data_IF_160324416749
#
_entry.id   IF_160324416749
#
_cell.length_a   1.000
_cell.length_b   1.000
_cell.length_c   1.000
_cell.angle_alpha   90.00
_cell.angle_beta   90.00
_cell.angle_gamma   90.00
#
_symmetry.space_group_name_H-M   'P 1'
#
loop_
_entity.id
_entity.type
_entity.pdbx_description
1 polymer ?
2 polymer ?
3 polymer ?
4 non-polymer ?
5 non-polymer ?
6 water ?
#
loop_
_entity_poly.entity_id
_entity_poly.type
_entity_poly.pdbx_seq_one_letter_code
_entity_poly.pdbx_strand_id
1 'polydeoxyribonucleotide' '(DA)(DT)(DC)(DC)(DT)(DC)(DC)(DC)(DC)(DT)(DA)(DOC)' ?
2 'polydeoxyribonucleotide' '(DT)(DA)(DA)(DG)(DG)(DT)(DA)(DG)(DG)(DG)(DG)(DA)(DG)(DG)(DA)(DT)' ?
#
# COMPACT_ATOMS: atom_id res chain seq x y z
N UNK C 1 -29.04 3.17 1.01
CA UNK C 1 -28.51 3.17 2.41
C UNK C 1 -28.57 1.65 2.69
N UNK C 2 -28.20 1.14 3.84
CA UNK C 2 -28.38 -0.33 4.16
C UNK C 2 -27.45 -1.21 3.38
N UNK C 3 -26.42 -1.64 4.08
CA UNK C 3 -25.30 -2.25 3.47
C UNK C 3 -25.66 -3.65 2.95
N UNK C 4 -25.17 -4.03 1.77
CA UNK C 4 -25.47 -5.37 1.23
C UNK C 4 -24.72 -6.44 2.09
N UNK C 5 -25.42 -7.46 2.51
CA UNK C 5 -24.85 -8.47 3.31
C UNK C 5 -24.04 -9.50 2.48
N UNK C 6 -23.17 -10.25 3.16
CA UNK C 6 -22.28 -11.21 2.55
C UNK C 6 -22.91 -12.38 1.85
N UNK C 7 -24.20 -12.55 2.01
CA UNK C 7 -24.86 -13.73 1.44
C UNK C 7 -25.67 -13.22 0.20
N UNK C 8 -25.49 -11.95 -0.12
CA UNK C 8 -26.11 -11.41 -1.32
C UNK C 8 -25.19 -11.53 -2.53
N UNK C 9 -25.77 -11.90 -3.67
CA UNK C 9 -24.98 -11.98 -4.87
C UNK C 9 -24.22 -10.70 -5.13
N UNK C 10 -24.64 -9.53 -4.72
CA UNK C 10 -23.75 -8.51 -5.11
C UNK C 10 -22.84 -7.88 -4.09
N UNK C 11 -22.55 -8.67 -3.04
CA UNK C 11 -21.74 -8.24 -1.98
C UNK C 11 -20.38 -7.69 -2.43
N UNK C 12 -19.65 -8.46 -3.22
CA UNK C 12 -18.29 -8.13 -3.59
C UNK C 12 -18.31 -6.84 -4.35
N UNK C 13 -19.27 -6.70 -5.27
CA UNK C 13 -19.37 -5.43 -6.09
C UNK C 13 -19.48 -4.25 -5.16
N UNK C 14 -20.37 -4.38 -4.19
CA UNK C 14 -20.80 -3.23 -3.40
C UNK C 14 -19.64 -2.96 -2.40
N UNK C 15 -19.05 -4.02 -1.84
CA UNK C 15 -18.02 -3.89 -0.83
C UNK C 15 -16.76 -3.32 -1.45
N UNK C 16 -16.35 -3.89 -2.57
CA UNK C 16 -15.22 -3.32 -3.34
C UNK C 16 -15.53 -1.87 -3.74
N UNK C 17 -16.79 -1.50 -3.94
CA UNK C 17 -16.96 -0.11 -4.51
C UNK C 17 -16.69 0.80 -3.40
N UNK C 18 -16.69 0.26 -2.16
CA UNK C 18 -16.59 1.20 -1.00
C UNK C 18 -15.22 1.04 -0.30
N UNK C 19 -14.54 -0.10 -0.41
CA UNK C 19 -13.29 -0.28 0.25
C UNK C 19 -12.09 0.49 -0.38
N UNK C 20 -11.50 1.41 0.40
CA UNK C 20 -10.46 2.16 -0.20
C UNK C 20 -9.23 1.23 -0.36
N UNK C 21 -9.11 0.20 0.51
CA UNK C 21 -8.00 -0.71 0.33
C UNK C 21 -8.10 -1.56 -0.97
N UNK C 22 -9.29 -2.07 -1.22
CA UNK C 22 -9.48 -2.68 -2.50
C UNK C 22 -9.11 -1.72 -3.70
N UNK C 23 -9.50 -0.42 -3.65
CA UNK C 23 -9.13 0.49 -4.73
C UNK C 23 -7.62 0.61 -4.88
N UNK C 24 -6.96 0.66 -3.72
CA UNK C 24 -5.52 0.89 -3.70
C UNK C 24 -4.91 -0.31 -4.46
N UNK C 25 -5.30 -1.54 -4.06
CA UNK C 25 -4.83 -2.72 -4.75
C UNK C 25 -5.15 -2.73 -6.24
N UNK C 26 -6.41 -2.49 -6.56
CA UNK C 26 -6.85 -2.51 -7.98
C UNK C 26 -6.06 -1.43 -8.76
N UNK C 27 -5.97 -0.21 -8.21
CA UNK C 27 -5.29 0.85 -8.97
C UNK C 27 -3.84 0.43 -9.18
N UNK C 28 -3.19 -0.21 -8.16
CA UNK C 28 -1.82 -0.64 -8.26
C UNK C 28 -1.61 -1.70 -9.37
N UNK C 29 -2.41 -2.75 -9.37
CA UNK C 29 -2.35 -3.76 -10.42
C UNK C 29 -2.52 -3.16 -11.87
N UNK C 30 -3.48 -2.25 -12.00
CA UNK C 30 -3.78 -1.63 -13.30
C UNK C 30 -2.59 -0.78 -13.74
N UNK C 31 -1.99 -0.01 -12.81
CA UNK C 31 -0.77 0.77 -13.20
C UNK C 31 0.44 -0.11 -13.64
N UNK C 32 0.70 -1.21 -12.92
CA UNK C 32 1.67 -2.19 -13.35
C UNK C 32 1.39 -2.64 -14.78
N UNK C 33 0.16 -3.08 -15.04
CA UNK C 33 -0.19 -3.49 -16.38
C UNK C 33 0.00 -2.40 -17.38
N UNK C 34 -0.37 -1.16 -16.99
CA UNK C 34 -0.34 -0.10 -17.97
C UNK C 34 1.17 0.10 -18.33
N UNK C 35 2.06 -0.02 -17.35
CA UNK C 35 3.47 0.03 -17.53
C UNK C 35 3.96 -1.03 -18.53
N UNK C 36 3.51 -2.29 -18.34
CA UNK C 36 3.88 -3.36 -19.22
C UNK C 36 3.31 -3.12 -20.59
N UNK C 37 2.07 -2.66 -20.71
CA UNK C 37 1.55 -2.37 -22.06
C UNK C 37 2.35 -1.23 -22.76
N UNK C 38 2.67 -0.12 -22.10
CA UNK C 38 3.28 1.04 -22.77
C UNK C 38 4.72 0.74 -23.13
N UNK C 39 5.32 -0.22 -22.45
CA UNK C 39 6.72 -0.51 -22.70
C UNK C 39 6.98 -1.86 -23.38
N UNK C 40 5.97 -2.45 -24.01
CA UNK C 40 6.12 -3.64 -24.84
C UNK C 40 7.31 -3.57 -25.79
N UNK C 41 7.54 -2.40 -26.46
CA UNK C 41 8.60 -2.30 -27.41
C UNK C 41 9.69 -1.36 -26.98
N UNK C 42 9.77 -1.11 -25.68
CA UNK C 42 10.79 -0.23 -25.14
C UNK C 42 11.83 -1.09 -24.38
N UNK C 43 13.12 -0.91 -24.71
CA UNK C 43 14.19 -1.63 -24.01
C UNK C 43 14.46 -0.85 -22.72
N UNK C 44 14.31 -1.59 -21.62
CA UNK C 44 13.83 -1.11 -20.33
C UNK C 44 14.79 -1.19 -19.07
N UNK C 45 15.62 -2.25 -19.02
CA UNK C 45 16.45 -2.58 -17.84
C UNK C 45 17.60 -1.58 -17.65
N UNK C 46 17.95 -1.29 -16.39
CA UNK C 46 19.13 -0.50 -16.05
C UNK C 46 20.22 -1.48 -15.71
N UNK C 47 21.48 -1.12 -16.01
CA UNK C 47 22.66 -2.00 -15.73
C UNK C 47 23.54 -1.57 -14.54
N UNK C 48 24.48 -2.45 -14.18
CA UNK C 48 25.56 -2.10 -13.23
C UNK C 48 26.46 -0.99 -13.76
N UNK C 49 26.71 -0.97 -15.08
CA UNK C 49 27.53 0.08 -15.72
C UNK C 49 26.90 1.53 -15.56
N UNK C 50 25.57 1.59 -15.41
CA UNK C 50 24.76 2.80 -15.42
C UNK C 50 24.93 3.72 -14.19
N UNK C 51 25.00 5.03 -14.40
CA UNK C 51 24.94 5.97 -13.28
C UNK C 51 23.58 6.68 -13.23
N UNK C 52 22.94 6.68 -12.07
CA UNK C 52 21.55 7.11 -12.03
C UNK C 52 21.13 7.89 -10.78
N UNK C 53 20.17 8.78 -10.96
CA UNK C 53 19.60 9.54 -9.85
C UNK C 53 18.11 9.12 -9.67
N UNK C 54 17.70 8.87 -8.43
CA UNK C 54 16.30 8.48 -8.15
C UNK C 54 15.50 9.67 -7.71
N UNK C 55 14.34 9.85 -8.28
CA UNK C 55 13.47 10.90 -7.79
C UNK C 55 12.18 10.19 -7.29
N UNK C 56 11.96 10.15 -6.00
CA UNK C 56 10.84 9.44 -5.49
C UNK C 56 9.76 10.49 -5.23
N UNK C 57 8.60 10.44 -5.90
CA UNK C 57 7.67 11.58 -5.94
C UNK C 57 6.29 11.08 -5.55
N UNK C 58 5.65 11.77 -4.60
CA UNK C 58 4.52 11.21 -3.84
C UNK C 58 3.58 12.33 -3.50
N UNK C 59 2.28 12.18 -3.69
CA UNK C 59 1.36 13.28 -3.25
C UNK C 59 1.35 13.42 -1.76
N UNK C 60 1.33 14.65 -1.23
CA UNK C 60 1.03 14.79 0.23
C UNK C 60 -0.38 14.46 0.60
N UNK C 61 -0.52 13.85 1.76
CA UNK C 61 -1.83 13.37 2.28
C UNK C 61 -2.89 13.26 1.16
N UNK C 62 -2.69 12.30 0.24
CA UNK C 62 -3.50 12.25 -1.02
C UNK C 62 -4.94 11.88 -0.57
N UNK C 63 -5.95 12.32 -1.12
CA UNK C 63 -7.25 11.66 -0.48
C UNK C 63 -7.65 12.76 0.39
N UNK C 64 -6.88 13.14 1.40
CA UNK C 64 -7.33 14.31 2.18
C UNK C 64 -7.15 15.53 1.34
N UNK C 65 -6.06 15.68 0.57
CA UNK C 65 -5.92 16.84 -0.31
C UNK C 65 -7.02 16.81 -1.39
N UNK C 66 -7.23 15.64 -1.99
CA UNK C 66 -8.17 15.60 -3.09
C UNK C 66 -9.66 15.66 -2.59
N UNK C 67 -9.98 15.00 -1.47
CA UNK C 67 -11.33 15.10 -0.90
C UNK C 67 -11.59 16.56 -0.51
N UNK C 68 -10.58 17.26 0.00
CA UNK C 68 -10.76 18.66 0.35
C UNK C 68 -10.98 19.56 -0.91
N UNK C 69 -10.11 19.48 -1.91
CA UNK C 69 -10.38 20.24 -3.16
C UNK C 69 -11.77 20.03 -3.76
N UNK C 70 -12.32 18.81 -3.69
CA UNK C 70 -13.59 18.41 -4.30
C UNK C 70 -14.71 18.44 -3.30
N UNK C 71 -14.55 19.07 -2.15
CA UNK C 71 -15.59 18.95 -1.08
C UNK C 71 -16.95 19.60 -1.46
N UNK C 72 -18.04 19.00 -0.96
CA UNK C 72 -19.41 19.50 -1.17
C UNK C 72 -19.57 20.85 -0.48
N UNK C 73 -20.62 21.62 -0.79
CA UNK C 73 -20.77 22.96 -0.21
C UNK C 73 -21.00 22.94 1.29
N UNK C 74 -21.52 21.84 1.86
CA UNK C 74 -21.75 21.87 3.32
C UNK C 74 -20.45 21.84 4.14
N UNK C 75 -19.32 21.60 3.48
CA UNK C 75 -18.01 21.86 4.04
C UNK C 75 -17.26 23.05 3.44
N UNK C 76 -17.91 24.03 2.79
CA UNK C 76 -17.09 25.16 2.26
C UNK C 76 -16.26 25.86 3.40
N UNK C 77 -16.76 25.69 4.63
CA UNK C 77 -16.35 26.45 5.81
C UNK C 77 -14.91 26.13 6.27
N UNK C 78 -14.23 25.36 5.46
CA UNK C 78 -13.39 24.37 6.06
C UNK C 78 -11.90 24.66 6.27
N UNK C 79 -11.15 25.19 5.31
CA UNK C 79 -9.71 25.54 5.63
C UNK C 79 -8.61 24.43 5.98
N UNK C 80 -7.97 23.96 4.89
CA UNK C 80 -6.94 22.92 4.87
C UNK C 80 -5.68 23.25 5.69
N UNK C 81 -5.43 24.57 5.87
CA UNK C 81 -4.20 25.05 6.55
C UNK C 81 -4.30 25.09 8.09
N UNK C 82 -5.52 25.16 8.62
CA UNK C 82 -5.79 25.47 10.02
C UNK C 82 -6.60 24.35 10.74
N UNK C 83 -7.44 23.62 10.00
CA UNK C 83 -8.26 22.52 10.50
C UNK C 83 -7.74 21.09 10.35
N UNK C 84 -7.95 20.23 11.34
CA UNK C 84 -7.56 18.82 11.24
C UNK C 84 -8.60 18.05 10.39
N UNK C 85 -8.14 17.47 9.28
CA UNK C 85 -9.11 16.88 8.36
C UNK C 85 -8.71 15.46 8.06
N UNK C 86 -9.70 14.62 7.99
CA UNK C 86 -9.52 13.25 7.63
C UNK C 86 -10.56 12.81 6.65
N UNK C 87 -10.34 11.67 5.97
CA UNK C 87 -11.24 11.07 5.04
C UNK C 87 -11.61 9.75 5.62
N UNK C 88 -12.91 9.44 5.78
CA UNK C 88 -13.28 8.21 6.43
C UNK C 88 -14.73 7.91 6.20
N UNK C 89 -15.23 6.73 6.64
CA UNK C 89 -16.63 6.39 6.28
C UNK C 89 -17.49 6.74 7.50
N UNK C 90 -17.01 6.54 8.72
CA UNK C 90 -17.87 6.63 9.85
C UNK C 90 -17.37 7.56 10.90
N UNK C 91 -17.66 7.18 12.12
CA UNK C 91 -17.58 8.13 13.24
C UNK C 91 -16.91 7.53 14.47
N UNK C 92 -16.67 6.21 14.51
CA UNK C 92 -16.06 5.59 15.73
C UNK C 92 -14.88 4.68 15.37
N UNK C 93 -15.11 3.40 15.12
CA UNK C 93 -14.02 2.48 14.74
C UNK C 93 -13.85 2.37 13.29
N UNK C 94 -13.65 3.54 12.67
CA UNK C 94 -13.71 3.65 11.26
C UNK C 94 -12.32 4.17 10.85
N UNK C 95 -11.69 3.54 9.88
CA UNK C 95 -10.31 3.92 9.60
C UNK C 95 -10.22 5.30 8.96
N UNK C 96 -9.24 6.02 9.43
CA UNK C 96 -8.84 7.23 8.76
C UNK C 96 -8.01 6.98 7.52
N UNK C 97 -8.57 7.00 6.32
CA UNK C 97 -7.72 6.65 5.15
C UNK C 97 -6.55 7.66 4.99
N UNK C 98 -6.84 8.95 5.19
CA UNK C 98 -5.74 9.95 4.99
C UNK C 98 -6.07 11.12 5.90
N UNK C 99 -5.06 11.70 6.55
CA UNK C 99 -5.26 12.91 7.38
C UNK C 99 -4.28 13.95 6.91
N UNK C 100 -4.69 15.22 6.87
CA UNK C 100 -3.78 16.35 6.58
C UNK C 100 -2.71 16.67 7.71
N UNK C 101 -1.67 17.44 7.36
CA UNK C 101 -0.62 17.70 8.30
C UNK C 101 -1.08 18.45 9.55
N UNK C 102 -2.19 19.18 9.49
CA UNK C 102 -2.70 19.80 10.74
C UNK C 102 -3.16 18.67 11.63
N UNK C 103 -3.95 17.73 11.12
CA UNK C 103 -4.28 16.51 11.96
C UNK C 103 -3.02 15.79 12.53
N UNK C 104 -1.97 15.64 11.70
CA UNK C 104 -0.73 14.98 12.13
C UNK C 104 0.05 15.74 13.17
N UNK C 105 -0.08 17.08 13.21
CA UNK C 105 0.51 17.83 14.30
C UNK C 105 -0.08 17.47 15.71
N UNK C 106 -1.26 16.83 15.80
CA UNK C 106 -1.84 16.34 17.07
C UNK C 106 -1.49 14.87 17.37
N UNK C 107 -0.84 14.18 16.42
CA UNK C 107 -0.45 12.79 16.59
C UNK C 107 -1.34 11.82 15.78
N UNK C 108 -2.37 12.32 15.13
CA UNK C 108 -3.21 11.54 14.26
C UNK C 108 -2.41 10.98 13.03
N UNK C 109 -2.64 9.71 12.70
CA UNK C 109 -1.92 9.00 11.64
C UNK C 109 -2.92 8.26 10.71
N UNK C 110 -2.55 8.10 9.45
CA UNK C 110 -3.32 7.24 8.53
C UNK C 110 -3.98 5.88 8.99
N UNK C 111 -3.39 4.97 9.63
CA UNK C 111 -4.55 3.93 9.77
C UNK C 111 -5.33 3.94 11.09
N UNK C 112 -5.37 5.10 11.71
CA UNK C 112 -5.97 5.22 13.04
C UNK C 112 -7.48 5.24 12.94
N UNK C 113 -8.18 4.76 13.98
CA UNK C 113 -9.61 4.93 14.01
C UNK C 113 -10.04 6.41 14.37
N UNK C 114 -11.13 6.83 13.82
CA UNK C 114 -11.67 8.10 14.18
C UNK C 114 -11.82 8.30 15.71
N UNK C 115 -12.22 7.28 16.46
CA UNK C 115 -12.43 7.53 17.88
C UNK C 115 -11.09 7.79 18.55
N UNK C 116 -10.10 7.00 18.21
CA UNK C 116 -8.76 7.21 18.74
C UNK C 116 -8.29 8.67 18.37
N UNK C 117 -8.62 9.18 17.17
CA UNK C 117 -7.99 10.41 16.74
C UNK C 117 -8.57 11.58 17.53
N UNK C 118 -9.85 11.60 17.72
CA UNK C 118 -10.57 12.66 18.39
C UNK C 118 -10.18 12.76 19.87
N UNK C 119 -9.88 11.67 20.57
CA UNK C 119 -9.16 11.83 21.81
C UNK C 119 -7.87 12.69 21.75
N UNK C 120 -7.27 12.85 20.58
CA UNK C 120 -5.98 13.51 20.58
C UNK C 120 -6.14 15.01 20.48
N UNK C 121 -7.37 15.49 20.26
CA UNK C 121 -7.60 16.91 20.01
C UNK C 121 -7.91 17.67 21.28
N UNK C 122 -7.18 18.75 21.51
CA UNK C 122 -7.42 19.65 22.64
C UNK C 122 -8.73 20.41 22.49
N UNK C 123 -9.14 21.08 23.55
CA UNK C 123 -10.48 21.65 23.66
C UNK C 123 -10.58 22.74 22.62
N UNK C 124 -11.68 22.78 21.87
CA UNK C 124 -11.82 23.89 20.93
C UNK C 124 -11.24 23.47 19.55
N UNK C 125 -10.76 22.21 19.45
CA UNK C 125 -10.36 21.74 18.14
C UNK C 125 -11.31 20.61 17.69
N UNK C 126 -11.91 20.73 16.49
CA UNK C 126 -12.93 19.78 16.00
C UNK C 126 -12.34 19.09 14.78
N UNK C 127 -12.54 17.77 14.71
CA UNK C 127 -12.10 16.97 13.60
C UNK C 127 -13.04 17.18 12.44
N UNK C 128 -12.51 17.46 11.26
CA UNK C 128 -13.39 17.45 10.10
C UNK C 128 -13.35 16.14 9.28
N UNK C 129 -14.47 15.41 9.11
CA UNK C 129 -14.45 14.15 8.38
C UNK C 129 -14.94 14.31 6.92
N UNK C 130 -14.09 14.09 5.89
CA UNK C 130 -14.63 14.14 4.54
C UNK C 130 -14.91 12.75 4.00
N UNK C 131 -15.86 12.63 3.04
CA UNK C 131 -16.14 11.35 2.37
C UNK C 131 -15.08 11.01 1.31
N UNK C 132 -15.07 9.79 0.80
CA UNK C 132 -14.12 9.40 -0.19
C UNK C 132 -14.66 9.94 -1.51
N UNK C 133 -13.75 10.35 -2.43
CA UNK C 133 -14.14 10.69 -3.76
C UNK C 133 -13.22 9.85 -4.67
N UNK C 134 -13.53 8.57 -4.82
CA UNK C 134 -12.67 7.68 -5.59
C UNK C 134 -12.39 8.05 -7.04
N UNK C 135 -13.42 8.46 -7.78
CA UNK C 135 -13.23 8.95 -9.14
C UNK C 135 -12.21 10.10 -9.17
N UNK C 136 -12.35 11.04 -8.24
CA UNK C 136 -11.48 12.18 -8.30
C UNK C 136 -10.10 11.70 -7.95
N UNK C 137 -9.96 10.76 -7.01
CA UNK C 137 -8.54 10.35 -6.69
C UNK C 137 -7.86 9.86 -7.96
N UNK C 138 -8.67 9.13 -8.70
CA UNK C 138 -8.13 8.53 -9.92
C UNK C 138 -7.78 9.61 -11.01
N UNK C 139 -8.62 10.64 -11.16
CA UNK C 139 -8.37 11.71 -12.14
C UNK C 139 -7.05 12.44 -11.77
N UNK C 140 -6.84 12.76 -10.47
CA UNK C 140 -5.60 13.49 -10.10
C UNK C 140 -4.41 12.52 -10.35
N UNK C 141 -4.65 11.24 -10.09
CA UNK C 141 -3.53 10.39 -10.26
C UNK C 141 -3.13 10.38 -11.76
N UNK C 142 -4.13 10.34 -12.66
CA UNK C 142 -3.88 10.37 -14.12
C UNK C 142 -3.15 11.60 -14.57
N UNK C 143 -3.56 12.77 -14.07
CA UNK C 143 -2.92 14.08 -14.35
C UNK C 143 -1.43 14.02 -13.93
N UNK C 144 -1.19 13.51 -12.70
CA UNK C 144 0.10 13.27 -12.19
C UNK C 144 0.88 12.49 -13.17
N UNK C 145 0.45 11.29 -13.50
CA UNK C 145 1.32 10.44 -14.30
C UNK C 145 1.48 11.03 -15.70
N UNK C 146 0.45 11.70 -16.24
CA UNK C 146 0.68 12.22 -17.61
C UNK C 146 1.65 13.41 -17.63
N UNK C 147 1.58 14.22 -16.55
CA UNK C 147 2.48 15.32 -16.35
C UNK C 147 3.92 14.84 -16.27
N UNK C 148 4.19 13.79 -15.51
CA UNK C 148 5.56 13.23 -15.41
C UNK C 148 6.14 12.83 -16.77
N UNK C 149 5.37 12.00 -17.53
CA UNK C 149 5.65 11.61 -18.89
C UNK C 149 5.91 12.89 -19.73
N UNK C 150 5.09 13.93 -19.62
CA UNK C 150 5.14 15.02 -20.59
C UNK C 150 6.40 15.90 -20.44
N UNK C 151 6.93 16.03 -19.24
CA UNK C 151 8.12 16.82 -18.96
C UNK C 151 9.17 15.92 -19.50
N UNK C 152 10.26 16.26 -20.05
CA UNK C 152 10.73 15.00 -20.63
C UNK C 152 11.98 14.70 -19.91
N UNK C 153 11.81 14.26 -18.66
CA UNK C 153 12.91 14.34 -17.65
C UNK C 153 13.55 12.98 -17.37
N UNK C 154 12.78 11.91 -17.39
CA UNK C 154 13.21 10.63 -16.82
C UNK C 154 13.38 9.56 -17.86
N UNK C 155 14.30 8.65 -17.62
CA UNK C 155 14.47 7.53 -18.50
C UNK C 155 13.45 6.50 -18.14
N UNK C 156 13.01 6.52 -16.88
CA UNK C 156 12.05 5.54 -16.47
C UNK C 156 11.17 5.90 -15.30
N UNK C 157 9.88 5.59 -15.38
CA UNK C 157 8.89 6.06 -14.45
C UNK C 157 8.20 4.79 -13.97
N UNK C 158 8.49 4.41 -12.74
CA UNK C 158 8.00 3.20 -12.16
C UNK C 158 6.82 3.51 -11.28
N UNK C 159 5.65 3.01 -11.62
CA UNK C 159 4.48 3.34 -10.81
C UNK C 159 4.58 2.52 -9.52
N UNK C 160 4.55 3.12 -8.33
CA UNK C 160 4.52 2.29 -7.11
C UNK C 160 3.05 2.25 -6.60
N UNK C 161 2.31 3.35 -6.81
CA UNK C 161 0.97 3.38 -6.24
C UNK C 161 0.16 4.49 -6.96
N UNK C 162 -1.11 4.57 -6.67
CA UNK C 162 -1.95 5.58 -7.19
C UNK C 162 -1.42 7.00 -7.08
N UNK C 163 -0.63 7.25 -6.04
CA UNK C 163 -0.10 8.61 -5.87
C UNK C 163 1.41 8.66 -5.75
N UNK C 164 2.14 7.74 -6.35
CA UNK C 164 3.55 7.73 -6.06
C UNK C 164 4.28 7.03 -7.18
N UNK C 165 5.44 7.54 -7.55
CA UNK C 165 6.19 6.98 -8.71
C UNK C 165 7.67 7.15 -8.40
N UNK C 166 8.49 6.16 -8.77
CA UNK C 166 9.93 6.24 -8.64
C UNK C 166 10.43 6.57 -10.03
N UNK C 167 11.10 7.68 -10.15
CA UNK C 167 11.59 8.17 -11.43
C UNK C 167 13.10 8.22 -11.48
N UNK C 168 13.66 7.60 -12.53
CA UNK C 168 15.07 7.42 -12.69
C UNK C 168 15.64 8.22 -13.78
N UNK C 169 16.65 9.04 -13.51
CA UNK C 169 17.42 9.68 -14.59
C UNK C 169 18.80 8.98 -14.67
N UNK C 170 19.17 8.63 -15.90
CA UNK C 170 20.44 8.01 -16.18
C UNK C 170 21.37 9.14 -16.57
N UNK C 171 22.47 9.23 -15.86
CA UNK C 171 23.47 10.25 -16.14
C UNK C 171 24.62 9.61 -16.90
N UNK C 172 24.88 10.04 -18.13
CA UNK C 172 26.11 9.63 -18.84
C UNK C 172 27.43 10.06 -18.08
N UNK C 173 28.51 9.28 -18.32
CA UNK C 173 29.91 9.57 -17.87
C UNK C 173 30.15 10.81 -16.92
N UNK C 180 22.74 20.99 -8.35
CA UNK C 180 22.03 22.23 -8.77
C UNK C 180 20.84 22.12 -9.80
N UNK C 181 21.14 21.62 -10.98
CA UNK C 181 20.11 21.08 -11.82
C UNK C 181 19.04 20.24 -10.99
N UNK C 182 19.43 19.22 -10.26
CA UNK C 182 18.47 18.43 -9.52
C UNK C 182 17.41 19.28 -8.71
N UNK C 183 17.83 20.40 -8.10
CA UNK C 183 16.89 21.26 -7.38
C UNK C 183 15.92 21.96 -8.33
N UNK C 184 16.39 22.47 -9.48
CA UNK C 184 15.47 23.09 -10.42
C UNK C 184 14.52 22.04 -10.88
N UNK C 185 14.97 20.83 -11.14
CA UNK C 185 14.05 19.82 -11.69
C UNK C 185 12.95 19.51 -10.65
N UNK C 186 13.34 19.36 -9.38
CA UNK C 186 12.37 19.20 -8.29
C UNK C 186 11.34 20.30 -8.31
N UNK C 187 11.79 21.50 -8.63
CA UNK C 187 10.91 22.66 -8.50
C UNK C 187 9.93 22.66 -9.65
N UNK C 188 10.43 22.33 -10.85
CA UNK C 188 9.56 22.27 -12.00
C UNK C 188 8.53 21.21 -11.78
N UNK C 189 8.96 19.98 -11.43
CA UNK C 189 8.03 18.91 -11.25
C UNK C 189 6.93 19.29 -10.23
N UNK C 190 7.33 19.82 -9.07
CA UNK C 190 6.33 20.21 -8.05
C UNK C 190 5.41 21.25 -8.62
N UNK C 191 5.92 22.18 -9.39
CA UNK C 191 5.07 23.25 -9.93
C UNK C 191 4.05 22.79 -10.97
N UNK C 192 4.53 22.03 -11.97
CA UNK C 192 3.73 21.51 -13.04
C UNK C 192 2.72 20.52 -12.54
N UNK C 193 3.11 19.71 -11.54
CA UNK C 193 2.10 18.83 -10.92
C UNK C 193 1.05 19.60 -10.13
N UNK C 194 1.48 20.60 -9.39
CA UNK C 194 0.50 21.45 -8.75
C UNK C 194 -0.50 22.07 -9.78
N UNK C 195 -0.04 22.52 -10.97
CA UNK C 195 -0.99 23.07 -11.93
C UNK C 195 -1.83 21.97 -12.64
N UNK C 196 -1.21 20.88 -13.06
CA UNK C 196 -1.85 19.88 -13.92
C UNK C 196 -2.98 19.16 -13.14
N UNK C 197 -2.91 19.28 -11.80
CA UNK C 197 -3.71 18.67 -10.79
C UNK C 197 -4.68 19.64 -10.18
N UNK C 198 -4.53 20.97 -10.39
CA UNK C 198 -5.24 21.95 -9.57
C UNK C 198 -4.78 21.99 -8.14
N UNK C 199 -5.61 22.24 -7.19
CA UNK C 199 -4.71 22.46 -6.02
C UNK C 199 -3.76 21.38 -5.35
N UNK C 200 -3.33 20.27 -5.97
CA UNK C 200 -2.62 19.21 -5.20
C UNK C 200 -1.12 19.36 -5.15
N UNK C 201 -0.58 18.87 -4.04
CA UNK C 201 0.81 19.05 -3.79
C UNK C 201 1.46 17.69 -3.79
N UNK C 202 2.70 17.67 -4.27
CA UNK C 202 3.56 16.51 -4.29
C UNK C 202 4.91 16.84 -3.52
N UNK C 203 5.47 15.92 -2.70
CA UNK C 203 6.85 16.09 -2.33
C UNK C 203 7.85 15.18 -3.13
N UNK C 204 9.15 15.48 -3.10
CA UNK C 204 10.17 14.74 -3.83
C UNK C 204 11.42 14.48 -3.00
N UNK C 205 11.84 13.21 -2.93
CA UNK C 205 13.08 12.72 -2.39
C UNK C 205 14.02 12.45 -3.61
N UNK C 206 15.20 13.04 -3.60
CA UNK C 206 16.08 12.84 -4.72
C UNK C 206 17.38 12.30 -4.19
N UNK C 207 17.89 11.21 -4.74
CA UNK C 207 19.11 10.63 -4.22
C UNK C 207 19.76 9.69 -5.24
N UNK C 208 20.91 9.11 -4.90
CA UNK C 208 21.53 7.99 -5.67
C UNK C 208 21.23 6.59 -5.10
N UNK C 209 20.24 6.46 -4.23
CA UNK C 209 19.74 5.17 -3.73
C UNK C 209 18.30 5.23 -3.74
N UNK C 210 17.68 4.10 -3.93
CA UNK C 210 16.25 4.09 -3.68
C UNK C 210 15.92 4.31 -2.20
N UNK C 211 16.75 3.75 -1.29
CA UNK C 211 16.41 3.83 0.14
C UNK C 211 16.53 5.28 0.53
N UNK C 212 17.67 5.94 0.19
CA UNK C 212 17.83 7.35 0.58
C UNK C 212 16.75 8.27 -0.03
N UNK C 213 16.39 8.04 -1.30
CA UNK C 213 15.31 8.79 -1.94
C UNK C 213 14.00 8.68 -1.12
N UNK C 214 13.69 7.49 -0.61
CA UNK C 214 12.51 7.32 0.15
C UNK C 214 12.65 8.09 1.47
N UNK C 215 13.85 8.13 2.04
CA UNK C 215 13.98 8.81 3.35
C UNK C 215 13.98 10.33 3.09
N UNK C 216 14.67 10.70 2.04
CA UNK C 216 14.67 12.12 1.63
C UNK C 216 13.25 12.59 1.40
N UNK C 217 12.42 11.73 0.83
CA UNK C 217 11.00 12.02 0.60
C UNK C 217 10.24 12.31 1.91
N UNK C 218 10.36 11.40 2.89
CA UNK C 218 9.79 11.61 4.20
C UNK C 218 10.28 12.97 4.80
N UNK C 219 11.58 13.20 4.75
CA UNK C 219 12.10 14.43 5.28
C UNK C 219 11.53 15.69 4.55
N UNK C 220 11.27 15.57 3.24
CA UNK C 220 10.81 16.71 2.45
C UNK C 220 9.38 17.06 2.80
N UNK C 221 8.73 16.11 3.44
CA UNK C 221 7.31 15.84 3.20
C UNK C 221 6.19 16.81 3.37
N UNK C 222 6.15 17.75 4.24
CA UNK C 222 4.98 18.63 3.91
C UNK C 222 5.42 19.55 2.68
N UNK C 223 5.06 19.17 1.46
CA UNK C 223 5.03 20.08 0.29
C UNK C 223 6.41 20.68 -0.03
N UNK C 224 7.40 19.82 -0.28
CA UNK C 224 8.79 20.24 -0.38
C UNK C 224 9.55 19.21 -1.16
N UNK C 225 10.84 19.43 -1.31
CA UNK C 225 11.73 18.37 -1.83
C UNK C 225 12.98 18.32 -0.98
N UNK C 226 13.79 17.28 -1.16
CA UNK C 226 14.98 17.13 -0.31
C UNK C 226 16.04 16.33 -1.09
N UNK C 227 17.25 16.81 -1.21
CA UNK C 227 18.20 16.13 -2.03
C UNK C 227 19.04 15.10 -1.32
N UNK C 228 19.98 15.35 -0.45
CA UNK C 228 20.55 14.02 0.20
C UNK C 228 21.14 12.73 -0.56
N UNK C 229 22.40 12.80 -0.97
CA UNK C 229 23.12 11.67 -1.53
C UNK C 229 23.87 10.81 -0.50
N UNK C 230 24.31 9.60 -0.88
CA UNK C 230 25.17 8.78 0.03
C UNK C 230 26.24 9.65 0.72
N UNK C 231 26.75 10.66 0.04
CA UNK C 231 27.79 11.46 0.67
C UNK C 231 27.27 12.59 1.60
N UNK C 232 25.96 12.81 1.67
CA UNK C 232 25.42 13.91 2.48
C UNK C 232 24.92 13.32 3.78
N UNK C 233 25.19 12.03 3.99
CA UNK C 233 24.74 11.45 5.24
C UNK C 233 25.42 12.05 6.46
N UNK C 234 24.62 12.43 7.44
CA UNK C 234 25.09 12.94 8.73
C UNK C 234 24.15 12.39 9.83
N UNK C 235 24.58 12.68 11.05
CA UNK C 235 23.95 12.24 12.24
C UNK C 235 22.67 13.08 12.44
N UNK C 236 22.71 14.32 11.99
CA UNK C 236 21.50 15.13 12.12
C UNK C 236 20.45 14.58 11.09
N UNK C 237 20.89 13.99 10.00
CA UNK C 237 19.90 13.32 9.15
C UNK C 237 19.26 12.07 9.80
N UNK C 238 20.08 11.12 10.22
CA UNK C 238 19.57 9.93 10.83
C UNK C 238 18.79 10.17 12.09
N UNK C 239 19.16 11.20 12.84
CA UNK C 239 18.40 11.59 14.03
C UNK C 239 16.97 12.01 13.80
N UNK C 240 16.62 12.32 12.58
CA UNK C 240 15.31 12.84 12.40
C UNK C 240 14.24 11.78 12.06
N UNK C 241 14.61 10.47 12.02
CA UNK C 241 13.75 9.37 11.51
C UNK C 241 13.43 8.36 12.61
N UNK C 242 12.13 7.98 12.72
CA UNK C 242 11.67 6.87 13.53
C UNK C 242 12.23 5.58 12.94
N UNK C 243 12.36 4.50 13.74
CA UNK C 243 12.86 3.24 13.15
C UNK C 243 12.04 2.74 11.93
N UNK C 244 10.68 2.86 12.02
CA UNK C 244 9.83 2.39 10.91
C UNK C 244 9.69 3.41 9.82
N UNK C 245 10.50 4.47 9.83
CA UNK C 245 10.63 5.22 8.58
C UNK C 245 11.45 4.41 7.55
N UNK C 246 12.19 3.39 7.98
CA UNK C 246 12.82 2.49 6.99
C UNK C 246 11.82 1.67 6.17
N UNK C 247 12.01 1.61 4.85
CA UNK C 247 11.10 0.82 3.98
C UNK C 247 11.28 -0.63 4.44
N UNK C 248 10.20 -1.39 4.57
CA UNK C 248 10.37 -2.76 5.00
C UNK C 248 10.36 -2.91 6.51
N UNK C 249 10.43 -1.85 7.25
CA UNK C 249 10.25 -1.96 8.71
C UNK C 249 8.90 -1.42 9.11
N UNK C 250 8.07 -2.23 9.76
CA UNK C 250 6.72 -1.84 10.16
C UNK C 250 6.56 -2.21 11.64
N UNK C 251 5.34 -2.42 12.10
CA UNK C 251 5.12 -2.60 13.52
C UNK C 251 5.88 -3.76 14.19
N UNK C 252 5.90 -4.97 13.58
CA UNK C 252 6.61 -6.09 14.24
C UNK C 252 8.10 -5.91 14.24
N UNK C 253 8.68 -5.48 13.14
CA UNK C 253 10.07 -5.28 13.15
C UNK C 253 10.45 -4.18 14.18
N UNK C 254 9.63 -3.12 14.27
CA UNK C 254 9.90 -2.06 15.25
C UNK C 254 10.01 -2.70 16.62
N UNK C 255 9.03 -3.51 16.90
CA UNK C 255 8.92 -3.98 18.22
C UNK C 255 10.13 -4.95 18.46
N UNK C 256 10.56 -5.70 17.43
CA UNK C 256 11.73 -6.55 17.67
C UNK C 256 13.00 -5.69 17.81
N UNK C 257 13.16 -4.63 16.99
CA UNK C 257 14.34 -3.80 17.05
C UNK C 257 14.40 -3.21 18.43
N UNK C 258 13.27 -2.79 18.98
CA UNK C 258 13.27 -2.17 20.29
C UNK C 258 13.63 -3.14 21.40
N UNK C 259 13.19 -4.38 21.24
CA UNK C 259 13.38 -5.32 22.31
C UNK C 259 14.90 -5.72 22.33
N UNK C 260 15.55 -5.74 21.18
CA UNK C 260 16.94 -6.11 21.06
C UNK C 260 17.90 -4.92 21.40
N UNK C 261 17.66 -3.72 20.88
CA UNK C 261 18.62 -2.67 21.09
C UNK C 261 18.24 -1.61 22.11
N UNK C 262 17.59 -2.06 23.20
CA UNK C 262 17.15 -1.18 24.33
C UNK C 262 16.46 0.07 23.84
N UNK C 263 15.43 -0.13 23.04
CA UNK C 263 14.53 0.95 22.56
C UNK C 263 15.20 2.14 21.90
N UNK C 264 15.89 1.95 20.83
CA UNK C 264 16.49 3.10 20.17
C UNK C 264 15.34 3.98 19.67
N UNK C 265 15.42 5.30 19.82
CA UNK C 265 14.32 6.14 19.41
C UNK C 265 14.52 6.78 18.02
N UNK C 266 15.71 6.75 17.44
CA UNK C 266 15.75 7.30 16.04
C UNK C 266 16.70 6.43 15.24
N UNK C 267 16.78 6.60 13.93
CA UNK C 267 17.69 5.72 13.14
C UNK C 267 19.09 5.98 13.60
N UNK C 268 19.39 7.20 14.04
CA UNK C 268 20.73 7.47 14.56
C UNK C 268 21.14 6.62 15.79
N UNK C 269 20.19 6.41 16.68
CA UNK C 269 20.43 5.68 17.89
C UNK C 269 20.59 4.25 17.52
N UNK C 270 19.90 3.82 16.49
CA UNK C 270 20.01 2.43 16.11
C UNK C 270 21.34 2.24 15.45
N UNK C 271 21.69 3.13 14.53
CA UNK C 271 22.94 2.90 13.91
C UNK C 271 24.12 2.92 14.87
N UNK C 272 24.00 3.56 16.02
CA UNK C 272 25.14 3.60 16.90
C UNK C 272 25.13 2.37 17.77
N UNK C 273 24.00 1.68 17.88
CA UNK C 273 23.98 0.62 18.85
C UNK C 273 24.18 -0.78 18.27
N UNK C 274 23.67 -1.02 17.06
CA UNK C 274 23.55 -2.31 16.38
C UNK C 274 24.85 -2.93 15.91
N UNK C 275 24.87 -4.28 15.88
CA UNK C 275 25.95 -5.09 15.28
C UNK C 275 25.24 -5.99 14.29
N UNK C 276 25.82 -6.07 13.08
CA UNK C 276 25.17 -6.86 12.04
C UNK C 276 24.62 -8.16 12.60
N UNK C 277 25.45 -8.94 13.28
CA UNK C 277 25.00 -10.21 13.82
C UNK C 277 23.74 -10.14 14.65
N UNK C 278 23.70 -9.27 15.65
CA UNK C 278 22.54 -9.19 16.54
C UNK C 278 21.21 -8.79 15.73
N UNK C 279 21.36 -7.88 14.74
CA UNK C 279 20.33 -7.38 13.84
C UNK C 279 19.75 -8.58 13.13
N UNK C 280 20.61 -9.35 12.42
CA UNK C 280 20.14 -10.56 11.79
C UNK C 280 19.41 -11.51 12.76
N UNK C 281 19.83 -11.61 14.01
CA UNK C 281 19.25 -12.61 14.90
C UNK C 281 17.93 -12.06 15.29
N UNK C 282 17.87 -10.76 15.51
CA UNK C 282 16.61 -10.04 15.79
C UNK C 282 15.46 -10.06 14.71
N UNK C 283 15.76 -9.65 13.48
CA UNK C 283 14.66 -9.35 12.56
C UNK C 283 14.64 -10.27 11.37
N UNK C 284 15.63 -11.15 11.29
CA UNK C 284 15.67 -11.98 10.13
C UNK C 284 16.94 -12.13 9.37
N UNK C 285 17.74 -11.15 9.10
CA UNK C 285 18.84 -11.68 8.12
C UNK C 285 18.43 -11.55 6.71
N UNK C 286 18.91 -10.65 5.93
CA UNK C 286 17.96 -10.33 4.73
C UNK C 286 17.36 -9.01 5.06
N UNK C 287 16.35 -9.03 5.91
CA UNK C 287 15.77 -7.82 6.49
C UNK C 287 16.89 -7.18 7.32
N UNK C 288 17.55 -7.95 8.19
CA UNK C 288 18.66 -7.38 8.91
C UNK C 288 19.79 -6.82 8.02
N UNK C 289 20.17 -7.60 7.04
CA UNK C 289 21.01 -7.19 5.95
C UNK C 289 20.50 -5.92 5.23
N UNK C 290 19.22 -5.89 4.87
CA UNK C 290 18.62 -4.68 4.28
C UNK C 290 18.74 -3.41 5.12
N UNK C 291 18.54 -3.56 6.43
CA UNK C 291 18.56 -2.46 7.38
C UNK C 291 20.01 -1.95 7.51
N UNK C 292 20.91 -2.90 7.71
CA UNK C 292 22.35 -2.66 7.66
C UNK C 292 22.81 -1.79 6.47
N UNK C 293 22.42 -2.17 5.27
CA UNK C 293 22.81 -1.49 4.04
C UNK C 293 22.12 -0.19 4.02
N UNK C 294 20.85 -0.23 4.39
CA UNK C 294 20.11 1.05 4.45
C UNK C 294 20.81 2.18 5.28
N UNK C 295 21.37 1.80 6.43
CA UNK C 295 21.98 2.73 7.36
C UNK C 295 23.30 3.17 6.84
N UNK C 296 23.71 2.66 5.71
CA UNK C 296 24.85 3.25 4.97
C UNK C 296 24.41 3.86 3.65
N UNK C 297 23.11 4.02 3.49
CA UNK C 297 22.61 4.60 2.28
C UNK C 297 22.47 3.60 1.14
N UNK C 298 22.58 2.30 1.38
CA UNK C 298 22.66 1.39 0.25
C UNK C 298 21.45 0.51 0.13
N UNK C 299 21.10 0.22 -1.13
CA UNK C 299 20.02 -0.70 -1.49
C UNK C 299 20.45 -2.17 -1.39
N UNK C 300 19.57 -3.04 -0.91
CA UNK C 300 19.80 -4.46 -1.03
C UNK C 300 19.53 -4.87 -2.49
N UNK C 301 20.02 -6.05 -2.86
CA UNK C 301 19.80 -6.60 -4.17
C UNK C 301 18.29 -6.75 -4.53
N UNK C 302 17.46 -7.27 -3.59
CA UNK C 302 16.02 -7.43 -3.85
C UNK C 302 15.41 -6.10 -4.39
N UNK C 303 15.61 -5.00 -3.65
CA UNK C 303 15.10 -3.68 -4.02
C UNK C 303 15.55 -3.27 -5.40
N UNK C 304 16.78 -3.61 -5.74
CA UNK C 304 17.33 -3.16 -7.01
C UNK C 304 16.72 -3.90 -8.23
N UNK C 305 16.13 -5.08 -8.05
CA UNK C 305 15.55 -5.82 -9.19
C UNK C 305 14.59 -4.94 -9.99
N UNK C 306 13.93 -4.02 -9.28
CA UNK C 306 12.99 -3.18 -9.94
C UNK C 306 13.69 -2.23 -10.93
N UNK C 307 14.98 -1.93 -10.76
CA UNK C 307 15.67 -1.09 -11.79
C UNK C 307 16.34 -1.92 -12.88
N UNK C 308 16.91 -3.05 -12.47
CA UNK C 308 17.60 -4.00 -13.33
C UNK C 308 16.59 -4.89 -14.18
N UNK C 309 15.31 -4.89 -13.83
CA UNK C 309 14.33 -5.57 -14.66
C UNK C 309 12.91 -5.21 -14.29
N UNK C 310 12.48 -3.98 -14.55
CA UNK C 310 11.10 -3.60 -14.22
C UNK C 310 10.05 -4.55 -14.74
N UNK C 311 10.21 -5.01 -16.01
CA UNK C 311 9.16 -5.87 -16.60
C UNK C 311 8.94 -7.13 -15.81
N UNK C 312 9.99 -7.68 -15.26
CA UNK C 312 9.75 -8.84 -14.41
C UNK C 312 9.17 -8.48 -13.08
N UNK C 313 9.62 -7.43 -12.43
CA UNK C 313 9.17 -7.21 -11.08
C UNK C 313 7.68 -6.88 -11.09
N UNK C 314 7.29 -6.11 -12.10
CA UNK C 314 5.94 -5.62 -12.29
C UNK C 314 4.97 -6.63 -12.92
N UNK C 315 5.47 -7.74 -13.42
CA UNK C 315 4.62 -8.78 -13.91
C UNK C 315 3.96 -9.43 -12.66
N UNK C 316 2.67 -9.47 -12.70
CA UNK C 316 1.81 -10.09 -11.75
C UNK C 316 2.04 -11.61 -11.71
N UNK C 317 2.27 -12.14 -10.52
CA UNK C 317 2.57 -13.55 -10.40
C UNK C 317 1.44 -14.24 -9.64
N UNK C 318 0.49 -13.51 -9.06
CA UNK C 318 -0.63 -14.20 -8.44
C UNK C 318 -1.87 -13.31 -8.44
N UNK C 319 -2.99 -13.90 -8.03
CA UNK C 319 -4.23 -13.21 -8.11
C UNK C 319 -5.21 -13.68 -7.00
N UNK C 320 -5.81 -12.74 -6.27
CA UNK C 320 -6.70 -13.19 -5.18
C UNK C 320 -7.73 -12.21 -4.76
N UNK C 321 -8.72 -12.67 -3.98
CA UNK C 321 -9.46 -11.70 -3.21
C UNK C 321 -9.29 -12.04 -1.71
N UNK C 322 -9.55 -11.09 -0.83
CA UNK C 322 -9.36 -11.32 0.56
C UNK C 322 -10.35 -10.43 1.27
N UNK C 323 -11.39 -11.02 1.93
CA UNK C 323 -12.51 -10.31 2.42
C UNK C 323 -12.56 -10.57 3.94
N UNK C 324 -12.42 -9.50 4.76
CA UNK C 324 -12.24 -9.65 6.20
C UNK C 324 -13.17 -8.72 6.97
N UNK C 325 -14.13 -8.15 6.26
CA UNK C 325 -15.10 -7.27 6.84
C UNK C 325 -16.44 -7.74 6.30
N UNK C 326 -17.49 -7.79 7.16
CA UNK C 326 -18.80 -8.11 6.73
C UNK C 326 -18.97 -9.60 6.58
N UNK C 327 -18.02 -10.39 7.03
CA UNK C 327 -18.19 -11.82 6.83
C UNK C 327 -19.01 -12.42 8.00
N UNK C 328 -20.26 -12.86 7.77
CA UNK C 328 -21.08 -13.52 8.83
C UNK C 328 -21.93 -14.56 8.19
N UNK C 329 -21.68 -15.83 8.53
CA UNK C 329 -22.50 -16.90 7.98
C UNK C 329 -23.14 -17.77 9.02
N UNK C 330 -24.29 -18.36 8.69
CA UNK C 330 -24.84 -19.43 9.50
C UNK C 330 -24.58 -20.88 9.12
N UNK C 331 -24.51 -21.21 7.81
CA UNK C 331 -24.34 -22.58 7.31
C UNK C 331 -23.38 -22.68 6.11
N UNK C 332 -22.91 -23.90 5.82
CA UNK C 332 -21.90 -24.08 4.81
C UNK C 332 -22.53 -23.82 3.47
N UNK C 333 -23.85 -24.00 3.32
CA UNK C 333 -24.47 -23.69 1.99
C UNK C 333 -24.15 -22.27 1.63
N UNK C 334 -24.32 -21.34 2.60
CA UNK C 334 -24.06 -19.90 2.28
C UNK C 334 -22.58 -19.78 1.97
N UNK C 335 -21.76 -20.51 2.71
CA UNK C 335 -20.32 -20.38 2.46
C UNK C 335 -19.94 -20.87 1.07
N UNK C 336 -20.41 -22.09 0.75
CA UNK C 336 -20.16 -22.61 -0.58
C UNK C 336 -20.62 -21.64 -1.63
N UNK C 337 -21.75 -20.98 -1.46
CA UNK C 337 -22.23 -20.14 -2.60
C UNK C 337 -21.31 -18.95 -2.75
N UNK C 338 -20.84 -18.50 -1.60
CA UNK C 338 -19.97 -17.35 -1.53
C UNK C 338 -18.65 -17.69 -2.20
N UNK C 339 -18.11 -18.84 -1.84
CA UNK C 339 -16.88 -19.32 -2.44
C UNK C 339 -17.07 -19.44 -3.96
N UNK C 340 -18.26 -19.93 -4.37
CA UNK C 340 -18.52 -20.05 -5.78
C UNK C 340 -18.55 -18.69 -6.46
N UNK C 341 -19.31 -17.70 -5.88
CA UNK C 341 -19.24 -16.35 -6.41
C UNK C 341 -17.83 -15.71 -6.51
N UNK C 342 -16.96 -16.01 -5.56
CA UNK C 342 -15.63 -15.49 -5.48
C UNK C 342 -14.73 -16.06 -6.61
N UNK C 343 -14.85 -17.37 -6.84
CA UNK C 343 -14.30 -18.02 -8.07
C UNK C 343 -14.82 -17.46 -9.33
N UNK C 344 -16.12 -17.15 -9.39
CA UNK C 344 -16.62 -16.50 -10.61
C UNK C 344 -15.94 -15.15 -10.88
N UNK C 345 -15.79 -14.35 -9.83
CA UNK C 345 -15.16 -13.03 -9.89
C UNK C 345 -13.72 -13.11 -10.28
N UNK C 346 -13.00 -14.01 -9.61
CA UNK C 346 -11.61 -14.21 -9.89
C UNK C 346 -11.37 -14.77 -11.31
N UNK C 347 -12.24 -15.68 -11.78
CA UNK C 347 -12.02 -16.21 -13.09
C UNK C 347 -12.30 -15.15 -14.10
N UNK C 348 -13.11 -14.12 -13.80
CA UNK C 348 -13.27 -13.08 -14.84
C UNK C 348 -11.96 -12.31 -14.96
N UNK C 349 -11.34 -12.01 -13.83
CA UNK C 349 -10.02 -11.39 -13.82
C UNK C 349 -8.94 -12.22 -14.54
N UNK C 350 -8.78 -13.49 -14.12
CA UNK C 350 -7.88 -14.39 -14.78
C UNK C 350 -8.10 -14.38 -16.32
N UNK C 351 -9.35 -14.42 -16.80
CA UNK C 351 -9.53 -14.46 -18.24
C UNK C 351 -9.20 -13.13 -18.92
N UNK C 352 -9.32 -12.06 -18.17
CA UNK C 352 -9.01 -10.71 -18.63
C UNK C 352 -7.51 -10.56 -18.76
N UNK C 353 -6.73 -11.31 -17.98
CA UNK C 353 -5.30 -11.13 -18.08
C UNK C 353 -4.70 -12.24 -18.92
N UNK C 354 -5.55 -13.01 -19.61
CA UNK C 354 -5.16 -14.22 -20.35
C UNK C 354 -4.23 -15.20 -19.74
N UNK C 355 -4.55 -15.62 -18.51
CA UNK C 355 -3.75 -16.61 -17.76
C UNK C 355 -4.59 -17.80 -17.21
N UNK C 356 -3.92 -18.85 -16.74
CA UNK C 356 -4.63 -19.93 -16.06
C UNK C 356 -3.86 -20.04 -14.77
N UNK C 357 -4.18 -20.96 -13.90
CA UNK C 357 -3.52 -21.17 -12.62
C UNK C 357 -3.17 -22.63 -12.41
N UNK C 358 -2.14 -22.88 -11.62
CA UNK C 358 -1.75 -24.25 -11.43
C UNK C 358 -1.76 -24.55 -10.00
N UNK C 359 -2.07 -23.58 -9.18
CA UNK C 359 -1.98 -23.75 -7.72
C UNK C 359 -2.92 -22.78 -7.03
N UNK C 360 -3.64 -23.26 -6.03
CA UNK C 360 -4.73 -22.52 -5.43
C UNK C 360 -4.63 -22.50 -3.94
N UNK C 361 -5.09 -21.42 -3.29
CA UNK C 361 -5.07 -21.49 -1.84
C UNK C 361 -6.37 -20.95 -1.30
N UNK C 362 -6.89 -21.57 -0.28
CA UNK C 362 -8.03 -20.97 0.45
C UNK C 362 -7.50 -20.65 1.88
N UNK C 363 -7.73 -19.44 2.31
CA UNK C 363 -7.19 -19.00 3.61
C UNK C 363 -8.37 -18.39 4.36
N UNK C 364 -8.42 -18.53 5.66
CA UNK C 364 -9.56 -18.02 6.44
C UNK C 364 -9.22 -17.42 7.80
N UNK C 365 -10.07 -16.52 8.31
CA UNK C 365 -9.89 -15.93 9.58
C UNK C 365 -10.96 -16.52 10.48
N UNK C 366 -10.57 -17.14 11.60
CA UNK C 366 -11.60 -17.80 12.43
C UNK C 366 -11.59 -17.12 13.80
N UNK C 367 -12.72 -16.83 14.41
CA UNK C 367 -12.76 -16.14 15.73
C UNK C 367 -11.84 -16.86 16.74
N UNK C 368 -10.89 -16.20 17.43
CA UNK C 368 -10.15 -16.82 18.51
C UNK C 368 -11.08 -17.39 19.58
N UNK C 369 -10.73 -18.53 20.14
CA UNK C 369 -11.48 -19.07 21.30
C UNK C 369 -11.86 -17.94 22.29
N UNK C 370 -10.92 -17.07 22.63
CA UNK C 370 -11.19 -16.03 23.62
C UNK C 370 -11.98 -14.72 23.29
N UNK C 371 -12.21 -14.48 21.98
CA UNK C 371 -12.70 -13.23 21.43
C UNK C 371 -14.21 -13.14 21.47
N UNK C 372 -14.72 -11.92 21.68
CA UNK C 372 -16.17 -11.73 21.66
C UNK C 372 -16.71 -12.17 20.31
N UNK C 373 -17.86 -12.82 20.28
CA UNK C 373 -18.64 -13.05 19.07
C UNK C 373 -18.91 -11.78 18.20
N UNK C 374 -19.19 -10.65 18.83
CA UNK C 374 -19.27 -9.42 18.11
C UNK C 374 -18.03 -8.48 18.43
N UNK C 375 -17.14 -8.25 17.47
CA UNK C 375 -15.92 -7.47 17.72
C UNK C 375 -16.21 -6.03 18.05
N UNK C 376 -15.27 -5.27 18.61
CA UNK C 376 -15.55 -3.83 18.81
C UNK C 376 -15.82 -3.09 17.48
N UNK C 377 -15.19 -3.54 16.36
CA UNK C 377 -15.42 -2.77 15.12
C UNK C 377 -16.68 -3.33 14.47
N UNK C 378 -17.68 -2.52 14.28
CA UNK C 378 -18.87 -2.96 13.61
C UNK C 378 -18.55 -3.73 12.34
N UNK C 379 -19.02 -5.00 12.33
CA UNK C 379 -18.91 -5.87 11.16
C UNK C 379 -17.45 -6.37 10.98
N UNK C 380 -16.59 -6.24 12.00
CA UNK C 380 -15.16 -6.43 11.72
C UNK C 380 -14.85 -7.88 11.97
N UNK C 381 -13.61 -8.27 11.65
CA UNK C 381 -13.23 -9.65 11.85
C UNK C 381 -12.88 -9.85 13.32
N UNK C 382 -12.50 -8.79 14.06
CA UNK C 382 -12.05 -8.97 15.42
C UNK C 382 -10.72 -9.76 15.46
N UNK C 383 -10.42 -10.27 16.64
CA UNK C 383 -9.21 -11.03 16.87
C UNK C 383 -9.45 -12.50 16.40
N UNK C 384 -8.58 -13.00 15.52
CA UNK C 384 -8.78 -14.24 14.80
C UNK C 384 -7.52 -15.01 14.68
N UNK C 385 -7.64 -16.32 14.47
CA UNK C 385 -6.54 -17.12 13.95
C UNK C 385 -6.61 -17.38 12.47
N UNK C 386 -5.49 -17.42 11.81
CA UNK C 386 -5.37 -17.84 10.39
C UNK C 386 -5.23 -19.36 10.09
N UNK C 387 -5.91 -19.83 9.06
CA UNK C 387 -5.84 -21.19 8.66
C UNK C 387 -5.80 -21.14 7.14
N UNK C 388 -4.88 -21.89 6.56
CA UNK C 388 -4.60 -21.81 5.19
C UNK C 388 -4.23 -23.23 4.68
N UNK C 389 -4.67 -23.55 3.48
CA UNK C 389 -4.32 -24.77 2.82
C UNK C 389 -4.33 -24.56 1.31
N UNK C 390 -3.32 -25.11 0.66
CA UNK C 390 -3.18 -24.92 -0.72
C UNK C 390 -3.19 -26.26 -1.52
N UNK C 391 -3.43 -26.17 -2.84
CA UNK C 391 -3.25 -27.34 -3.62
C UNK C 391 -2.79 -27.06 -5.03
N UNK C 392 -2.00 -27.99 -5.53
CA UNK C 392 -1.48 -27.93 -6.88
C UNK C 392 -2.51 -28.53 -7.76
N UNK C 393 -2.83 -27.87 -8.84
CA UNK C 393 -3.82 -28.43 -9.81
C UNK C 393 -3.07 -29.35 -10.77
N UNK C 394 -3.68 -30.41 -11.24
CA UNK C 394 -2.95 -31.31 -12.13
C UNK C 394 -2.42 -30.57 -13.36
N UNK C 395 -3.27 -29.75 -14.00
CA UNK C 395 -2.88 -28.98 -15.21
C UNK C 395 -3.24 -27.51 -15.01
N UNK C 396 -2.54 -26.55 -15.55
CA UNK C 396 -3.05 -25.17 -15.43
C UNK C 396 -4.46 -25.03 -16.12
N UNK C 397 -5.45 -24.41 -15.46
CA UNK C 397 -6.84 -24.26 -15.96
C UNK C 397 -7.39 -22.89 -15.49
N UNK C 398 -8.39 -22.44 -16.22
CA UNK C 398 -9.21 -21.40 -15.78
C UNK C 398 -10.64 -22.03 -15.65
N UNK C 399 -10.76 -23.34 -15.46
CA UNK C 399 -12.11 -23.92 -15.36
C UNK C 399 -12.76 -23.72 -14.08
N UNK C 400 -13.95 -23.14 -14.14
CA UNK C 400 -14.76 -23.04 -12.90
C UNK C 400 -14.89 -24.32 -12.08
N UNK C 401 -15.21 -25.44 -12.72
CA UNK C 401 -15.55 -26.65 -11.96
C UNK C 401 -14.40 -27.24 -11.14
N UNK C 402 -13.23 -27.31 -11.77
CA UNK C 402 -12.01 -27.71 -11.13
C UNK C 402 -11.69 -26.80 -9.92
N UNK C 403 -11.75 -25.49 -10.15
CA UNK C 403 -11.31 -24.53 -9.13
C UNK C 403 -12.29 -24.38 -7.95
N UNK C 404 -13.55 -24.09 -8.27
CA UNK C 404 -14.50 -23.96 -7.23
C UNK C 404 -14.63 -25.25 -6.43
N UNK C 405 -14.55 -26.42 -7.07
CA UNK C 405 -14.66 -27.68 -6.32
C UNK C 405 -13.45 -27.85 -5.38
N UNK C 406 -12.25 -27.58 -5.85
CA UNK C 406 -11.15 -27.74 -4.93
C UNK C 406 -11.25 -26.68 -3.79
N UNK C 407 -11.69 -25.43 -4.13
CA UNK C 407 -11.80 -24.41 -3.08
C UNK C 407 -12.78 -24.84 -1.97
N UNK C 408 -13.94 -25.40 -2.35
CA UNK C 408 -14.97 -25.79 -1.37
C UNK C 408 -14.41 -27.02 -0.60
N UNK C 409 -13.52 -27.75 -1.27
CA UNK C 409 -12.97 -28.92 -0.64
C UNK C 409 -11.94 -28.45 0.44
N UNK C 410 -11.12 -27.53 0.10
CA UNK C 410 -10.14 -26.98 0.99
C UNK C 410 -10.81 -26.34 2.19
N UNK C 411 -11.97 -25.69 1.99
CA UNK C 411 -12.66 -25.18 3.19
C UNK C 411 -13.04 -26.35 4.12
N UNK C 412 -13.49 -27.50 3.58
CA UNK C 412 -13.85 -28.61 4.53
C UNK C 412 -12.67 -29.10 5.30
N UNK C 413 -11.52 -29.16 4.66
CA UNK C 413 -10.34 -29.62 5.38
C UNK C 413 -9.91 -28.69 6.49
N UNK C 414 -10.15 -27.37 6.37
CA UNK C 414 -9.72 -26.50 7.47
C UNK C 414 -10.74 -26.56 8.61
N UNK C 415 -11.96 -27.04 8.30
CA UNK C 415 -12.93 -27.32 9.32
C UNK C 415 -13.34 -26.15 10.15
N UNK C 416 -13.55 -24.96 9.57
CA UNK C 416 -13.98 -23.82 10.43
C UNK C 416 -15.49 -23.82 10.45
N UNK C 417 -16.18 -23.95 11.60
CA UNK C 417 -17.66 -23.89 11.57
C UNK C 417 -18.09 -22.51 10.89
N UNK C 418 -19.09 -22.48 9.99
CA UNK C 418 -19.48 -21.19 9.40
C UNK C 418 -19.65 -20.06 10.40
N UNK C 419 -20.29 -20.34 11.52
CA UNK C 419 -20.55 -19.32 12.50
C UNK C 419 -19.34 -18.69 13.09
N UNK C 420 -18.14 -19.34 12.94
CA UNK C 420 -16.89 -18.81 13.47
C UNK C 420 -16.14 -18.10 12.35
N UNK C 421 -16.62 -18.16 11.10
CA UNK C 421 -15.80 -17.64 10.01
C UNK C 421 -15.85 -16.10 10.14
N UNK C 422 -14.75 -15.39 9.93
CA UNK C 422 -14.80 -13.92 10.00
C UNK C 422 -14.07 -13.29 8.85
N UNK C 423 -13.39 -14.11 8.03
CA UNK C 423 -12.71 -13.56 6.84
C UNK C 423 -12.34 -14.72 5.94
N UNK C 424 -12.24 -14.46 4.66
CA UNK C 424 -11.91 -15.55 3.77
C UNK C 424 -11.16 -15.00 2.54
N UNK C 425 -10.09 -15.68 2.12
CA UNK C 425 -9.30 -15.32 0.94
C UNK C 425 -9.28 -16.45 -0.07
N UNK C 426 -9.43 -16.13 -1.35
CA UNK C 426 -9.32 -17.15 -2.38
C UNK C 426 -8.14 -16.76 -3.28
N UNK C 427 -7.13 -17.62 -3.42
CA UNK C 427 -5.88 -17.25 -4.15
C UNK C 427 -5.58 -18.17 -5.36
N UNK C 428 -5.14 -17.59 -6.45
CA UNK C 428 -4.51 -18.28 -7.52
C UNK C 428 -3.00 -17.92 -7.40
N UNK C 429 -2.22 -18.78 -6.71
CA UNK C 429 -0.73 -18.65 -6.60
C UNK C 429 -0.15 -19.09 -7.95
N UNK C 430 1.03 -18.79 -8.32
CA UNK C 430 1.35 -19.47 -9.68
C UNK C 430 0.35 -19.34 -10.86
N UNK C 431 0.68 -18.47 -11.82
CA UNK C 431 -0.13 -18.18 -13.01
C UNK C 431 0.64 -18.57 -14.27
N UNK C 432 -0.07 -19.17 -15.23
CA UNK C 432 0.61 -19.71 -16.41
C UNK C 432 0.08 -18.96 -17.59
N UNK C 433 1.00 -18.56 -18.46
CA UNK C 433 0.64 -17.76 -19.65
C UNK C 433 -0.32 -18.43 -20.68
N UNK C 434 -0.99 -17.56 -21.46
CA UNK C 434 -1.64 -17.88 -22.80
C UNK C 434 -2.91 -18.72 -22.57
X LIG D 1 1.99 6.91 -1.61
X LIG E 1 1.35 10.20 -0.25
X LIG F 1 -4.06 4.81 2.41
X LIG F 1 -5.08 4.31 3.20
X LIG F 1 -4.78 3.71 4.42
X LIG F 1 -3.49 3.71 4.93
X LIG F 1 -2.46 4.36 4.21
X LIG F 1 -2.80 4.98 3.00
X LIG F 1 -6.27 4.32 2.87
X LIG F 1 -3.27 3.08 6.07
X LIG F 1 -4.42 5.63 1.18
X LIG F 1 -4.80 7.07 1.45
X LIG F 1 -3.55 7.89 1.29
X LIG F 1 -2.95 7.08 0.08
X LIG F 1 -3.29 5.73 0.31
X LIG F 1 -3.92 9.24 0.92
X LIG F 1 -1.46 7.16 -0.18
X LIG F 1 -0.93 6.73 1.05
X LIG F 1 0.37 7.40 1.74
X LIG F 1 1.26 8.08 0.68
X LIG F 1 1.08 6.33 2.55
X LIG F 1 -0.08 8.59 2.73
X LIG F 1 -0.67 10.03 2.37
X LIG F 1 -2.02 10.25 2.90
X LIG F 1 -0.48 10.40 0.89
X LIG F 1 0.26 10.94 3.28
X LIG F 1 1.77 11.38 3.03
X LIG F 1 2.44 10.91 4.36
X LIG F 1 1.70 12.95 2.79
X LIG F 1 2.37 10.68 1.72
#
# INVERSE_FOLDING_TARGET
KRIVACDDPDFLTSYFAHSRLHHLSAWKANLKDKFLNENIHKYTKITDKDTYIIFHIDFDCFFATVAYLCRSSSFSACDFKRDPIVVCHGTKNSDIASCNYVARSYGIKNGMWVSQAEKMLPNGIKLISLPYTFEQFQLKSEAFYSTLKRLNIFNLILPISIDEAVCVRIIPDNIHNTNTLNARLCEEIRQEIFQGTNGCTVSIGCSDSLVLARLALKMAKPNGYNITFKSNLSEEFWSSFKLDDLPGVGHSTLSRLESTFDSPHSLNDLRKRYTLDALKASVGSKLGMKIHLALQGQDDEESLKILYDPKEVLQRKSLSIDINWGIRFKNITQVDLFIERGCQYLLEKLNEINKTTSQITLKLMRRCKDAPIEPPKYMGMGRCDSFSRSSRLGIPTNEFGIIATEMKSLYRTLGCPPMELRGLALQFNKLVDV
MG MG
MG MG
DCP N1 C2 N3 C4 C5 C6 O2 N4 C1' C2' C3' C4' O4' O3' C5' O5' PA O1A O2A O3A PB O1B O2B O3B PG O1G O2G O3G
#
